data_IF_433737026551
#
_entry.id   IF_433737026551
#
_cell.length_a   1.000
_cell.length_b   1.000
_cell.length_c   1.000
_cell.angle_alpha   90.00
_cell.angle_beta   90.00
_cell.angle_gamma   90.00
#
_symmetry.space_group_name_H-M   'P 1'
#
loop_
_entity.id
_entity.type
_entity.pdbx_description
1 polymer ?
#
# COMPACT_ATOMS: atom_id res chain seq x y z
N UNK A 1 50.15 9.79 38.45
CA UNK A 1 48.97 9.59 37.09
C UNK A 1 47.51 9.86 37.68
N UNK A 2 47.10 11.49 37.01
CA UNK A 2 46.24 12.35 37.80
C UNK A 2 45.12 11.57 36.73
N UNK A 3 43.91 11.44 36.94
CA UNK A 3 42.68 11.43 36.22
C UNK A 3 41.37 12.70 36.43
N UNK A 4 41.21 13.00 35.81
CA UNK A 4 40.46 14.49 35.36
C UNK A 4 38.81 14.09 36.30
N UNK A 5 38.48 14.57 36.85
CA UNK A 5 37.03 14.44 37.84
C UNK A 5 36.05 15.04 36.55
N UNK A 6 35.10 14.64 36.48
CA UNK A 6 33.98 14.90 35.52
C UNK A 6 32.96 15.24 36.15
N UNK A 7 32.75 16.71 35.77
CA UNK A 7 31.66 17.44 36.58
C UNK A 7 30.11 17.48 36.25
N UNK A 8 29.71 17.43 37.50
CA UNK A 8 28.15 16.99 37.26
C UNK A 8 27.49 18.17 36.70
N UNK A 9 26.66 18.04 36.12
CA UNK A 9 25.71 18.82 34.95
C UNK A 9 24.34 19.60 36.59
N UNK A 10 24.40 20.55 36.74
CA UNK A 10 23.47 21.22 37.88
C UNK A 10 22.20 20.83 37.79
N UNK A 11 21.49 21.01 38.92
CA UNK A 11 20.08 20.41 40.01
C UNK A 11 19.09 21.11 38.72
N UNK A 12 18.52 20.73 37.51
CA UNK A 12 17.45 20.89 37.08
C UNK A 12 16.20 21.58 38.39
N UNK A 13 15.87 22.82 38.44
CA UNK A 13 14.71 23.11 38.98
C UNK A 13 13.47 22.53 38.73
N UNK A 14 12.81 21.88 38.84
CA UNK A 14 11.67 21.41 38.01
C UNK A 14 10.48 22.09 38.33
N UNK A 15 10.23 22.68 37.17
CA UNK A 15 8.37 23.63 37.46
C UNK A 15 7.63 22.19 38.14
N UNK A 16 6.44 23.02 39.28
CA UNK A 16 5.86 22.24 40.39
C UNK A 16 4.59 21.45 39.32
N UNK A 17 4.20 19.99 39.54
CA UNK A 17 3.53 19.47 39.15
C UNK A 17 2.16 19.93 38.76
N UNK A 18 1.04 20.03 37.59
CA UNK A 18 0.02 20.21 37.18
C UNK A 18 -0.90 19.50 38.16
N UNK A 19 -1.59 19.62 39.33
CA UNK A 19 -2.53 18.99 39.96
C UNK A 19 -3.73 18.74 38.93
N UNK A 20 -4.16 18.03 38.37
CA UNK A 20 -5.81 17.65 37.92
C UNK A 20 -7.21 18.71 38.57
N UNK A 21 -7.30 19.16 39.87
CA UNK A 21 -7.66 19.59 40.09
C UNK A 21 -7.83 21.36 40.29
N UNK A 22 -6.94 21.48 39.34
CA UNK A 22 -6.35 23.14 39.43
C UNK A 22 -6.98 23.71 38.23
N UNK A 23 -7.15 22.70 37.12
CA UNK A 23 -7.77 23.08 35.93
C UNK A 23 -9.58 22.66 35.47
N UNK A 24 -10.03 22.78 36.86
CA UNK A 24 -11.44 22.17 36.57
C UNK A 24 -12.15 23.47 37.81
N UNK A 25 -11.22 24.82 38.52
CA UNK A 25 -12.23 25.82 39.05
C UNK A 25 -11.32 27.17 38.36
N UNK A 26 -11.40 26.87 37.55
CA UNK A 26 -11.82 28.41 36.31
C UNK A 26 -12.33 28.12 35.26
N UNK A 27 -13.56 28.13 35.43
CA UNK A 27 -14.41 27.56 34.38
C UNK A 27 -15.86 28.22 34.92
N UNK A 28 -16.12 28.69 36.10
CA UNK A 28 -17.26 28.92 37.31
C UNK A 28 -17.43 30.50 37.65
N UNK A 29 -16.82 31.27 36.95
CA UNK A 29 -17.18 32.84 36.97
C UNK A 29 -16.81 33.68 36.01
N UNK A 30 -18.19 33.82 35.18
CA UNK A 30 -18.74 34.22 33.97
C UNK A 30 -19.81 33.99 33.75
N UNK A 31 -20.67 33.67 34.42
CA UNK A 31 -22.25 33.88 33.92
C UNK A 31 -23.20 34.58 34.53
N UNK A 32 -23.02 35.70 33.66
CA UNK A 32 -23.68 37.42 34.15
C UNK A 32 -23.81 37.95 33.04
N UNK A 33 -25.10 37.93 32.58
CA UNK A 33 -25.45 39.51 32.08
C UNK A 33 -25.60 39.85 30.58
N UNK A 34 -25.46 38.63 29.19
CA UNK A 34 -25.71 39.90 27.61
C UNK A 34 -27.05 38.95 27.45
N UNK A 35 -28.30 38.66 27.85
CA UNK A 35 -29.39 38.85 27.00
C UNK A 35 -29.42 40.14 25.94
N UNK A 36 -29.18 39.42 24.72
CA UNK A 36 -29.05 40.75 23.59
C UNK A 36 -29.51 40.09 22.50
N UNK A 37 -30.81 39.50 21.62
CA UNK A 37 -30.95 39.72 20.38
C UNK A 37 -30.48 38.07 19.48
N UNK A 38 -30.85 37.11 19.62
CA UNK A 38 -30.70 36.07 18.67
C UNK A 38 -31.34 37.07 17.17
N UNK A 39 -31.03 37.92 16.62
CA UNK A 39 -31.22 37.90 15.28
C UNK A 39 -30.56 36.65 14.57
N UNK A 40 -31.47 35.57 14.47
CA UNK A 40 -31.19 34.50 13.38
C UNK A 40 -30.48 34.96 12.13
N UNK A 41 -29.08 34.80 11.95
CA UNK A 41 -28.48 34.48 10.96
C UNK A 41 -28.57 33.41 10.60
N UNK A 42 -29.55 32.93 9.63
CA UNK A 42 -29.80 31.88 9.35
C UNK A 42 -27.90 31.39 8.30
N UNK A 43 -26.58 31.17 8.68
CA UNK A 43 -26.02 30.70 8.49
C UNK A 43 -26.11 29.86 7.28
N UNK A 44 -26.90 30.21 6.22
CA UNK A 44 -26.31 29.67 4.85
C UNK A 44 -25.53 29.26 4.21
N UNK A 45 -24.92 28.57 5.01
CA UNK A 45 -23.62 27.83 4.29
C UNK A 45 -23.72 27.96 2.58
N UNK A 46 -23.11 28.41 2.18
CA UNK A 46 -23.41 28.16 0.65
C UNK A 46 -23.28 26.65 0.21
N UNK A 47 -24.28 26.01 0.42
CA UNK A 47 -24.31 24.62 -0.77
C UNK A 47 -23.16 24.49 -1.45
N UNK A 48 -21.93 23.90 -1.37
CA UNK A 48 -20.91 24.06 -2.22
C UNK A 48 -21.46 22.79 -3.03
N UNK A 49 -21.80 23.31 -3.71
CA UNK A 49 -22.62 22.06 -4.88
C UNK A 49 -21.20 21.71 -4.80
N UNK A 50 -21.08 20.03 -4.31
CA UNK A 50 -20.64 19.12 -4.70
C UNK A 50 -20.41 18.61 -6.35
N UNK A 51 -19.46 18.61 -7.32
CA UNK A 51 -19.65 19.18 -8.48
C UNK A 51 -19.96 17.37 -8.52
N UNK A 52 -20.76 17.38 -9.54
CA UNK A 52 -21.65 15.62 -9.46
C UNK A 52 -20.79 15.14 -10.26
N UNK A 53 -20.22 14.60 -9.63
CA UNK A 53 -18.63 13.76 -9.49
C UNK A 53 -19.36 12.56 -10.94
N UNK A 54 -19.85 12.87 -11.98
CA UNK A 54 -19.76 12.69 -13.53
C UNK A 54 -19.19 11.13 -13.73
N UNK A 55 -19.54 10.22 -13.04
CA UNK A 55 -19.21 8.82 -13.66
C UNK A 55 -18.32 8.59 -15.15
N UNK A 56 -17.39 8.03 -15.54
CA UNK A 56 -16.72 7.19 -16.48
C UNK A 56 -17.17 6.32 -16.92
N UNK A 57 -17.34 5.55 -17.88
CA UNK A 57 -17.42 4.49 -18.61
C UNK A 57 -15.46 4.05 -18.42
N UNK A 58 -15.50 3.00 -18.02
CA UNK A 58 -14.27 2.14 -18.17
C UNK A 58 -14.32 0.57 -18.44
N UNK A 59 -13.46 0.06 -19.79
CA UNK A 59 -13.66 -1.13 -19.92
C UNK A 59 -12.23 -1.46 -19.55
N UNK A 60 -11.41 -2.36 -18.98
CA UNK A 60 -10.66 -2.86 -18.69
C UNK A 60 -10.91 -5.05 -18.34
N UNK A 61 -10.16 -5.97 -18.14
CA UNK A 61 -9.45 -6.70 -18.30
C UNK A 61 -8.85 -7.32 -16.80
N UNK A 62 -9.31 -8.12 -15.88
CA UNK A 62 -8.90 -8.39 -14.75
C UNK A 62 -8.70 -9.63 -14.39
N UNK A 63 -7.45 -10.33 -14.57
CA UNK A 63 -7.67 -11.40 -14.08
C UNK A 63 -7.57 -12.55 -15.08
N UNK A 64 -8.20 -11.72 -16.54
CA UNK A 64 -8.85 -12.73 -17.81
C UNK A 64 -10.21 -12.28 -17.69
N UNK A 65 -10.82 -12.15 -16.74
CA UNK A 65 -12.31 -11.26 -16.71
C UNK A 65 -12.66 -10.17 -17.26
N UNK A 66 -13.60 -9.75 -18.17
CA UNK A 66 -14.08 -8.42 -18.83
C UNK A 66 -14.96 -7.66 -17.77
N UNK A 67 -14.63 -6.76 -17.39
CA UNK A 67 -15.00 -6.03 -16.40
C UNK A 67 -15.54 -4.67 -17.28
N UNK A 68 -17.03 -4.19 -17.03
CA UNK A 68 -17.57 -2.46 -17.90
C UNK A 68 -17.91 -1.91 -16.83
N UNK A 69 -17.43 -0.58 -15.96
CA UNK A 69 -17.69 -0.32 -14.71
C UNK A 69 -18.17 1.41 -15.26
N UNK A 70 -18.97 2.15 -13.93
CA UNK A 70 -18.80 3.12 -14.25
C UNK A 70 -18.32 3.43 -13.09
N UNK A 71 -17.01 4.28 -13.49
CA UNK A 71 -16.20 4.70 -12.29
C UNK A 71 -15.98 6.19 -11.80
N UNK A 72 -15.77 6.39 -10.17
CA UNK A 72 -15.58 7.94 -10.49
C UNK A 72 -14.20 8.63 -10.37
N UNK A 73 -14.04 9.29 -11.33
CA UNK A 73 -12.05 9.59 -12.19
C UNK A 73 -11.42 9.73 -11.21
N UNK A 74 -11.53 9.75 -10.20
CA UNK A 74 -10.47 9.99 -8.88
C UNK A 74 -10.61 8.72 -8.24
N UNK A 75 -11.31 7.55 -8.49
CA UNK A 75 -11.09 5.96 -7.76
C UNK A 75 -10.00 5.58 -8.12
N UNK A 76 -8.88 4.56 -7.09
CA UNK A 76 -7.42 4.53 -7.57
C UNK A 76 -7.95 2.90 -7.71
N UNK A 77 -7.12 2.12 -8.40
CA UNK A 77 -7.08 1.20 -9.09
C UNK A 77 -7.28 0.01 -7.68
N UNK A 78 -6.37 0.54 -7.02
CA UNK A 78 -6.59 -0.41 -5.27
C UNK A 78 -8.22 -0.75 -5.29
N UNK A 79 -8.17 0.59 -5.04
CA UNK A 79 -9.91 0.50 -4.67
C UNK A 79 -11.31 0.04 -5.33
N UNK A 80 -10.85 -0.05 -6.62
CA UNK A 80 -12.08 -0.79 -7.51
C UNK A 80 -11.55 -2.03 -7.44
N UNK A 81 -10.41 -2.57 -7.03
CA UNK A 81 -9.74 -3.80 -7.09
C UNK A 81 -10.74 -4.59 -5.54
N UNK A 82 -10.75 -3.76 -4.89
CA UNK A 82 -10.36 -4.27 -3.08
C UNK A 82 -12.19 -4.14 -3.05
N UNK A 83 -12.39 -3.14 -3.06
CA UNK A 83 -14.02 -2.72 -2.52
C UNK A 83 -15.37 -2.98 -4.07
N UNK A 84 -15.07 -2.99 -4.99
CA UNK A 84 -15.77 -3.30 -6.44
C UNK A 84 -15.40 -4.27 -6.68
N UNK A 85 -14.99 -5.10 -6.65
CA UNK A 85 -14.22 -6.88 -7.66
C UNK A 85 -14.19 -7.33 -6.41
N UNK A 86 -13.93 -7.40 -4.73
CA UNK A 86 -13.71 -8.05 -4.41
C UNK A 86 -12.18 -8.79 -4.24
N UNK A 87 -11.09 -7.98 -4.89
CA UNK A 87 -10.01 -8.91 -4.98
C UNK A 87 -8.93 -8.19 -3.98
N UNK A 88 -8.90 -9.21 -2.73
CA UNK A 88 -8.34 -8.31 -1.33
C UNK A 88 -7.03 -8.79 -1.37
N UNK A 89 -6.39 -9.43 -2.06
CA UNK A 89 -4.80 -10.07 -2.53
C UNK A 89 -4.16 -8.49 -2.34
N UNK A 90 -4.41 -7.75 -3.18
CA UNK A 90 -3.48 -6.15 -3.33
C UNK A 90 -4.02 -5.83 -1.81
N UNK A 91 -2.77 -5.15 -1.33
CA UNK A 91 -2.98 -4.35 -0.26
C UNK A 91 -2.81 -2.83 0.35
N UNK A 92 -4.28 -2.63 0.82
CA UNK A 92 -3.52 -1.01 1.01
C UNK A 92 -2.90 -0.41 2.43
N UNK A 93 -1.44 -0.91 1.84
CA UNK A 93 -0.52 -0.40 3.40
C UNK A 93 -0.45 1.28 3.69
N UNK A 94 0.43 1.83 2.75
CA UNK A 94 0.43 3.57 2.98
C UNK A 94 -0.14 4.33 1.92
N UNK A 95 -1.15 4.06 1.45
CA UNK A 95 -1.89 4.25 0.29
C UNK A 95 -1.22 5.70 -0.74
N UNK A 96 -0.08 5.79 -0.57
CA UNK A 96 0.89 7.17 -1.73
C UNK A 96 2.27 6.47 -1.53
N UNK A 97 2.06 5.12 -2.73
CA UNK A 97 3.26 4.79 -3.07
C UNK A 97 4.48 3.62 -2.37
N UNK A 98 4.52 3.90 -1.41
CA UNK A 98 5.65 3.92 -1.06
C UNK A 98 6.11 2.41 -0.55
N UNK A 99 5.15 1.38 -0.12
CA UNK A 99 4.97 0.55 0.90
C UNK A 99 5.18 -0.72 -0.24
N UNK A 100 4.70 -0.82 -1.54
CA UNK A 100 5.40 -1.81 -2.85
C UNK A 100 3.77 -2.68 -2.41
N UNK A 101 2.84 -3.12 -1.50
CA UNK A 101 1.94 -3.77 -0.67
C UNK A 101 0.89 -3.83 -1.68
N UNK A 102 0.55 -3.07 -2.49
CA UNK A 102 -0.22 -2.47 -3.19
C UNK A 102 -0.16 -3.00 -4.94
N UNK A 103 1.12 -3.31 -4.92
CA UNK A 103 1.90 -3.75 -6.50
C UNK A 103 0.82 -4.72 -7.21
N UNK A 104 0.38 -4.44 -8.58
CA UNK A 104 -0.10 -5.29 -9.65
C UNK A 104 0.39 -5.26 -10.97
N UNK A 105 0.23 -5.97 -11.64
CA UNK A 105 0.75 -5.70 -13.34
C UNK A 105 -0.61 -5.38 -13.85
N UNK A 106 -0.43 -4.12 -15.07
CA UNK A 106 -1.09 -3.44 -15.71
C UNK A 106 -0.34 -3.66 -17.15
N UNK A 107 -0.70 -4.40 -18.25
CA UNK A 107 -0.43 -4.78 -19.88
C UNK A 107 0.96 -5.57 -19.13
N UNK A 108 0.71 -6.64 -18.27
CA UNK A 108 2.63 -6.83 -17.81
C UNK A 108 3.82 -6.40 -17.04
N UNK A 109 2.88 -4.81 -16.96
CA UNK A 109 4.06 -3.90 -16.27
C UNK A 109 3.58 -3.66 -14.56
N UNK A 110 4.76 -3.80 -13.48
CA UNK A 110 4.59 -3.85 -12.31
C UNK A 110 3.90 -2.22 -11.95
N UNK A 111 3.35 -1.76 -11.43
CA UNK A 111 2.23 -0.54 -10.96
C UNK A 111 1.86 -0.65 -9.18
N UNK A 112 2.32 0.17 -9.19
CA UNK A 112 1.40 0.91 -7.18
C UNK A 112 -0.07 0.71 -7.76
N UNK A 113 -0.85 0.04 -7.40
CA UNK A 113 -1.95 0.35 -7.47
C UNK A 113 -2.79 1.65 -6.58
N UNK A 114 -2.40 1.69 -5.88
CA UNK A 114 -2.89 2.75 -4.83
C UNK A 114 -2.19 4.38 -5.57
N UNK A 115 -1.68 4.61 -6.72
CA UNK A 115 -1.41 5.70 -7.49
C UNK A 115 -1.90 5.33 -9.10
N UNK A 116 -2.54 4.58 -9.28
CA UNK A 116 -3.05 4.40 -10.65
C UNK A 116 -4.72 4.85 -10.59
N UNK A 117 -4.84 6.00 -11.53
CA UNK A 117 -6.23 5.65 -11.32
C UNK A 117 -7.23 4.95 -12.24
N UNK A 118 -8.33 4.28 -11.90
CA UNK A 118 -8.76 3.22 -12.08
C UNK A 118 -9.47 3.48 -13.37
N UNK A 119 -9.35 4.72 -14.22
CA UNK A 119 -10.20 5.45 -15.11
C UNK A 119 -8.65 5.34 -16.49
N UNK A 120 -7.73 5.35 -15.93
CA UNK A 120 -6.52 5.23 -16.71
C UNK A 120 -5.73 3.82 -16.98
N UNK A 121 -7.10 2.63 -16.51
CA UNK A 121 -6.78 1.21 -16.68
C UNK A 121 -8.19 0.65 -17.93
N UNK A 122 -8.50 1.66 -18.20
CA UNK A 122 -9.40 1.51 -20.02
C UNK A 122 -8.65 1.19 -20.69
N UNK A 123 -9.25 -0.11 -21.02
CA UNK A 123 -9.09 -1.35 -22.15
C UNK A 123 -7.24 -2.24 -21.93
N UNK A 124 -7.17 -1.49 -20.74
CA UNK A 124 -5.88 -2.49 -20.53
C UNK A 124 -6.28 -3.80 -19.83
N UNK A 125 -5.17 -4.68 -19.28
CA UNK A 125 -5.20 -5.82 -18.88
C UNK A 125 -4.58 -5.88 -17.09
N UNK A 126 -5.37 -6.19 -16.67
CA UNK A 126 -4.89 -5.99 -14.82
C UNK A 126 -4.34 -7.60 -14.63
N UNK A 127 -3.41 -7.64 -14.07
CA UNK A 127 -3.15 -8.82 -13.23
C UNK A 127 -2.83 -8.78 -11.59
N UNK A 128 -3.77 -9.31 -10.71
CA UNK A 128 -3.14 -9.26 -9.21
C UNK A 128 -2.89 -10.71 -8.76
N UNK A 129 -2.56 -10.62 -7.83
CA UNK A 129 -2.50 -12.31 -7.13
C UNK A 129 -2.92 -13.27 -7.32
N UNK A 130 -4.61 -13.16 -7.51
CA UNK A 130 -5.22 -14.08 -7.71
C UNK A 130 -5.33 -14.39 -9.12
N UNK A 131 -4.76 -13.83 -10.07
CA UNK A 131 -4.67 -14.37 -11.23
C UNK A 131 -3.83 -15.08 -11.91
N UNK A 132 -2.46 -15.41 -11.15
CA UNK A 132 -1.13 -15.50 -11.11
C UNK A 132 -1.03 -17.03 -11.44
N UNK A 133 -2.25 -17.99 -10.76
CA UNK A 133 -2.14 -19.55 -10.62
C UNK A 133 -2.56 -19.99 -11.63
N UNK A 134 -2.74 -21.03 -12.36
CA UNK A 134 -2.53 -22.04 -13.67
C UNK A 134 -4.55 -22.47 -13.29
N UNK A 135 -4.94 -22.43 -14.67
CA UNK A 135 -6.34 -22.90 -14.17
C UNK A 135 -6.58 -23.93 -13.65
N UNK A 136 -5.58 -24.89 -13.12
CA UNK A 136 -5.75 -25.71 -12.57
C UNK A 136 -5.34 -25.90 -11.01
N UNK A 137 -5.43 -24.50 -10.64
CA UNK A 137 -4.80 -25.06 -9.12
C UNK A 137 -3.54 -24.76 -8.95
N UNK A 138 -2.57 -25.06 -9.68
CA UNK A 138 -1.48 -25.33 -9.64
C UNK A 138 -0.89 -23.65 -9.32
N UNK A 139 0.18 -23.71 -8.52
CA UNK A 139 0.37 -22.52 -7.96
C UNK A 139 1.69 -22.04 -9.01
N UNK A 140 1.80 -20.84 -9.28
CA UNK A 140 2.83 -20.00 -9.56
C UNK A 140 4.22 -20.71 -9.06
N UNK A 141 5.66 -20.52 -9.98
CA UNK A 141 6.88 -20.42 -9.15
C UNK A 141 6.99 -20.04 -8.65
N UNK A 142 7.00 -18.70 -8.42
CA UNK A 142 7.27 -17.56 -7.95
C UNK A 142 6.47 -17.88 -6.40
N UNK A 143 4.99 -18.21 -6.32
CA UNK A 143 4.40 -18.46 -4.85
C UNK A 143 4.94 -20.22 -4.43
N UNK A 144 5.10 -20.56 -5.14
CA UNK A 144 5.64 -21.82 -4.53
C UNK A 144 7.09 -21.72 -3.79
N UNK A 145 7.98 -20.95 -4.37
CA UNK A 145 9.34 -20.40 -4.10
C UNK A 145 9.26 -19.79 -2.54
N UNK A 146 8.32 -18.53 -2.34
CA UNK A 146 7.76 -18.10 -1.18
C UNK A 146 7.46 -18.55 -0.30
N UNK A 147 6.84 -19.65 -0.19
CA UNK A 147 6.36 -20.85 0.39
C UNK A 147 7.43 -21.52 1.26
N UNK A 148 8.19 -22.63 0.19
CA UNK A 148 9.64 -23.12 0.17
C UNK A 148 10.71 -22.46 0.93
N UNK A 149 10.93 -21.08 0.93
CA UNK A 149 11.74 -20.53 1.61
C UNK A 149 11.10 -19.82 2.41
N UNK A 150 10.40 -19.71 3.24
CA UNK A 150 9.75 -19.11 4.45
C UNK A 150 9.51 -17.35 3.87
N UNK A 151 9.39 -17.48 2.84
CA UNK A 151 9.69 -15.52 2.09
C UNK A 151 8.56 -15.08 2.60
N UNK A 152 7.65 -15.07 4.02
CA UNK A 152 6.82 -14.26 4.97
C UNK A 152 6.25 -14.65 5.85
N UNK A 153 6.01 -13.81 6.36
CA UNK A 153 5.78 -13.98 8.00
C UNK A 153 4.22 -14.04 8.14
N UNK A 154 3.98 -12.46 8.61
CA UNK A 154 2.15 -11.67 8.56
C UNK A 154 1.77 -12.08 7.30
N UNK A 155 1.98 -11.83 6.17
CA UNK A 155 1.89 -12.29 4.83
C UNK A 155 1.12 -11.06 4.47
N UNK A 156 1.10 -9.69 4.94
CA UNK A 156 0.51 -8.46 4.75
C UNK A 156 1.23 -7.64 3.27
N UNK A 157 2.36 -7.95 3.01
CA UNK A 157 3.09 -7.49 1.74
C UNK A 157 3.34 -8.82 0.87
N UNK A 158 3.25 -10.13 0.96
CA UNK A 158 3.54 -10.82 0.49
C UNK A 158 2.28 -10.79 -1.12
N UNK A 159 1.48 -10.32 -1.41
CA UNK A 159 1.10 -10.55 -2.34
C UNK A 159 1.87 -9.24 -3.39
N UNK A 160 2.24 -8.28 -2.84
CA UNK A 160 2.82 -6.78 -3.68
C UNK A 160 4.08 -8.18 -3.60
N UNK A 161 4.89 -8.80 -3.03
CA UNK A 161 6.17 -8.92 -3.07
C UNK A 161 6.34 -9.96 -4.26
N UNK A 162 5.37 -11.05 -4.06
CA UNK A 162 5.17 -11.59 -5.50
C UNK A 162 4.90 -11.73 -6.10
N UNK A 163 4.07 -10.42 -6.56
CA UNK A 163 4.14 -9.58 -8.37
C UNK A 163 5.08 -8.63 -8.46
N UNK A 164 5.92 -8.10 -7.67
CA UNK A 164 7.42 -7.63 -8.07
C UNK A 164 8.38 -8.52 -8.30
N UNK A 165 8.54 -9.66 -7.38
CA UNK A 165 8.84 -10.09 -7.94
C UNK A 165 9.08 -10.87 -8.99
N UNK A 166 7.99 -11.58 -9.47
CA UNK A 166 7.40 -12.13 -10.93
C UNK A 166 7.96 -11.11 -12.10
N UNK A 167 7.91 -9.33 -11.47
CA UNK A 167 8.42 -8.51 -12.51
C UNK A 167 9.63 -8.47 -12.30
N UNK A 168 10.60 -8.55 -11.84
CA UNK A 168 11.99 -8.36 -11.44
C UNK A 168 12.72 -9.67 -12.32
N UNK A 169 12.17 -10.85 -12.38
CA UNK A 169 12.36 -11.81 -13.22
C UNK A 169 12.20 -11.05 -14.67
N UNK A 170 10.99 -10.93 -15.34
CA UNK A 170 11.11 -10.50 -16.60
C UNK A 170 11.29 -9.89 -17.35
N UNK A 171 11.43 -8.26 -16.18
CA UNK A 171 12.67 -7.48 -16.34
C UNK A 171 14.00 -7.82 -16.69
N UNK A 172 14.56 -9.01 -16.33
CA UNK A 172 16.37 -9.51 -16.50
C UNK A 172 16.47 -9.08 -15.28
N UNK A 173 16.00 -8.21 -14.02
CA UNK A 173 16.56 -8.03 -13.27
C UNK A 173 16.95 -9.02 -11.83
N UNK A 174 17.10 -10.15 -11.90
CA UNK A 174 16.56 -11.34 -11.36
C UNK A 174 18.31 -12.13 -11.82
N UNK A 175 19.64 -11.24 -11.90
CA UNK A 175 20.52 -11.73 -13.05
C UNK A 175 21.76 -12.25 -11.25
N UNK A 176 21.60 -11.50 -10.42
CA UNK A 176 22.40 -11.18 -9.39
C UNK A 176 21.66 -10.70 -7.43
N UNK A 177 22.18 -11.27 -6.37
CA UNK A 177 21.63 -11.04 -5.45
C UNK A 177 21.22 -9.13 -5.16
N UNK A 178 22.69 -8.37 -5.85
CA UNK A 178 22.10 -7.22 -5.90
C UNK A 178 20.90 -6.31 -6.45
N UNK A 179 20.84 -7.06 -7.53
CA UNK A 179 20.25 -6.40 -8.46
C UNK A 179 18.87 -6.43 -8.22
N UNK A 180 18.54 -7.83 -7.53
CA UNK A 180 17.19 -8.39 -6.63
C UNK A 180 17.08 -7.34 -5.51
N UNK A 181 17.75 -7.40 -5.00
CA UNK A 181 17.20 -6.40 -3.65
C UNK A 181 17.17 -4.65 -4.16
N UNK A 182 17.70 -4.14 -5.02
CA UNK A 182 17.89 -3.01 -6.03
C UNK A 182 16.06 -2.99 -6.40
N UNK A 183 15.94 -4.04 -7.08
CA UNK A 183 14.69 -4.15 -7.52
C UNK A 183 13.65 -4.29 -6.80
N UNK A 184 13.85 -5.27 -5.95
CA UNK A 184 12.91 -5.55 -4.85
C UNK A 184 12.97 -4.04 -3.38
N UNK A 185 13.27 -3.31 -3.78
CA UNK A 185 13.39 -2.26 -2.68
C UNK A 185 12.17 -1.37 -2.20
N UNK A 186 11.62 -0.97 -3.08
CA UNK A 186 10.34 -0.37 -3.19
C UNK A 186 8.99 -1.44 -2.23
N UNK A 187 9.64 -2.48 -2.14
CA UNK A 187 8.51 -3.63 -1.55
C UNK A 187 9.10 -3.73 -0.16
N UNK A 188 8.38 -3.37 0.82
CA UNK A 188 8.48 -2.99 2.48
C UNK A 188 7.55 -4.61 3.17
N UNK A 189 9.00 -5.11 3.55
CA UNK A 189 8.73 -6.18 4.74
C UNK A 189 8.76 -5.70 6.21
N UNK A 190 7.83 -5.53 6.56
CA UNK A 190 7.73 -4.97 8.23
C UNK A 190 8.36 -6.21 8.81
N UNK A 191 8.19 -7.58 8.93
CA UNK A 191 8.75 -8.37 9.23
C UNK A 191 9.95 -8.82 9.01
N UNK A 192 10.57 -8.19 8.14
CA UNK A 192 12.16 -8.70 7.67
C UNK A 192 12.42 -9.71 6.88
N UNK A 193 11.51 -10.34 6.29
CA UNK A 193 11.30 -11.56 5.42
C UNK A 193 12.55 -11.56 4.02
N UNK A 194 13.35 -10.44 4.09
CA UNK A 194 13.76 -10.05 3.16
C UNK A 194 15.39 -11.15 2.65
N UNK A 195 15.54 -12.28 3.75
CA UNK A 195 16.35 -13.02 3.09
C UNK A 195 15.70 -14.60 2.30
N UNK A 196 14.82 -14.67 2.73
CA UNK A 196 13.89 -15.93 2.26
C UNK A 196 13.06 -15.17 1.15
N UNK A 197 12.55 -13.85 0.62
CA UNK A 197 12.19 -13.51 -0.22
C UNK A 197 13.10 -13.47 -1.34
N UNK A 198 14.54 -13.16 -0.93
CA UNK A 198 15.59 -13.31 -2.20
C UNK A 198 16.17 -14.37 -2.32
N UNK A 199 16.00 -15.50 -1.47
CA UNK A 199 16.52 -16.69 -1.94
C UNK A 199 15.29 -17.71 -2.93
N UNK A 200 13.67 -17.56 -2.76
CA UNK A 200 12.68 -17.57 -3.21
C UNK A 200 12.85 -16.76 -4.84
N UNK A 201 13.47 -15.85 -4.97
CA UNK A 201 13.64 -15.23 -6.06
C UNK A 201 14.49 -16.03 -6.78
N UNK A 202 15.66 -16.29 -6.52
CA UNK A 202 16.99 -16.91 -7.18
C UNK A 202 16.41 -18.52 -7.90
N UNK A 203 15.78 -18.91 -6.79
CA UNK A 203 15.12 -20.39 -7.08
C UNK A 203 13.83 -20.07 -8.37
N UNK A 204 13.01 -19.27 -8.12
CA UNK A 204 11.75 -19.31 -9.31
C UNK A 204 12.27 -19.05 -10.29
N UNK A 205 12.93 -17.87 -10.46
CA UNK A 205 13.79 -17.21 -11.86
C UNK A 205 14.00 -18.51 -13.12
N UNK A 206 15.26 -19.24 -12.88
CA UNK A 206 15.22 -19.81 -13.31
C UNK A 206 14.29 -20.93 -14.23
N UNK A 207 13.31 -21.37 -13.21
CA UNK A 207 12.05 -22.23 -13.55
C UNK A 207 11.12 -21.43 -14.44
N UNK A 208 11.13 -19.73 -14.09
CA UNK A 208 10.18 -18.96 -14.93
C UNK A 208 10.72 -18.86 -16.55
N UNK A 209 12.04 -18.71 -16.09
CA UNK A 209 12.24 -18.05 -17.53
C UNK A 209 12.56 -19.60 -18.74
N UNK A 210 12.56 -20.73 -18.20
CA UNK A 210 12.16 -22.18 -19.44
C UNK A 210 10.67 -21.69 -19.27
N UNK A 211 9.91 -21.98 -18.48
CA UNK A 211 8.13 -21.99 -18.71
C UNK A 211 8.00 -20.97 -19.98
N UNK A 212 8.54 -19.47 -19.72
CA UNK A 212 8.51 -18.19 -20.41
C UNK A 212 8.98 -18.77 -21.87
N UNK A 213 10.15 -19.02 -21.98
CA UNK A 213 10.90 -20.00 -23.71
C UNK A 213 9.98 -20.53 -24.06
N UNK A 214 9.22 -21.68 -23.56
CA UNK A 214 8.50 -22.66 -24.22
C UNK A 214 7.14 -22.19 -24.45
N UNK A 215 6.71 -20.79 -24.11
CA UNK A 215 5.39 -19.67 -24.31
C UNK A 215 5.62 -19.72 -26.08
N UNK A 216 6.73 -19.47 -25.92
CA UNK A 216 7.59 -18.28 -27.46
C UNK A 216 7.77 -19.60 -28.62
N UNK A 217 7.79 -20.74 -28.30
CA UNK A 217 8.71 -21.51 -29.55
C UNK A 217 7.65 -22.59 -30.16
#
# INVERSE_FOLDING_TARGET
>A
MNSPRISQPGEDRGAPPLRRRTFMMTTAAGAGMAAARSAAAEDSAPDVDSPSQGTQPTQLTVNGTHHALKLQPRTSLLDLLREQLGLTGAKKGCDHGQCGACTVHVDGRRVASCLTLAVKTDGCAVTTIEGIESADGTLHPMQQAFIDHDALQCGYCTPGQVMAAIACVREGHATSDAQIREYMSGNLCRCGAYAGILEAIREAAPVMRRLEGRRHA
#
